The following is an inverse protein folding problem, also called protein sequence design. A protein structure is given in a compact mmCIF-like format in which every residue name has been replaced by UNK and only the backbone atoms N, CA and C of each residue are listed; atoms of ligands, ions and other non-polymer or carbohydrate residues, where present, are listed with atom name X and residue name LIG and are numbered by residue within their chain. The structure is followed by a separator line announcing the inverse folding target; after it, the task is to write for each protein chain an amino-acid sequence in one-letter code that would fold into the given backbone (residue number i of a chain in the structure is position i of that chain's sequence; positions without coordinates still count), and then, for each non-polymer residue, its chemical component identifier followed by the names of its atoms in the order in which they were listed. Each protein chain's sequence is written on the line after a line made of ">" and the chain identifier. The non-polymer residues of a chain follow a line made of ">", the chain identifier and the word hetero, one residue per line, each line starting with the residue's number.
data_IF_459188282031
#
_entry.id   IF_459188282031
#
_cell.length_a   1.000
_cell.length_b   1.000
_cell.length_c   1.000
_cell.angle_alpha   90.00
_cell.angle_beta   90.00
_cell.angle_gamma   90.00
#
_symmetry.space_group_name_H-M   'P 1'
#
loop_
_entity.id
_entity.type
_entity.pdbx_description
1 polymer ?
#
# COMPACT_ATOMS: atom_id res chain seq x y z
N UNK A 1 -2.80 6.58 -3.98
CA UNK A 1 -2.35 5.26 -3.50
C UNK A 1 -1.90 4.49 -4.33
N UNK A 2 -3.66 3.70 -4.53
CA UNK A 2 -3.55 2.03 -4.81
C UNK A 2 -3.10 2.37 -6.53
N UNK A 3 -4.09 3.04 -7.68
CA UNK A 3 -3.31 3.46 -8.78
C UNK A 3 -1.83 3.48 -8.93
N UNK A 4 -1.15 4.00 -7.72
CA UNK A 4 0.17 4.21 -7.85
C UNK A 4 0.60 2.70 -7.49
N UNK A 5 0.20 2.05 -6.34
CA UNK A 5 0.96 0.46 -6.65
C UNK A 5 0.74 -0.55 -7.41
N UNK A 6 -1.01 0.06 -7.77
CA UNK A 6 -1.21 -1.08 -9.25
C UNK A 6 -0.10 -0.94 -10.59
N UNK A 7 0.39 0.63 -10.90
CA UNK A 7 1.23 0.43 -11.69
C UNK A 7 2.74 0.13 -11.23
N UNK A 8 3.16 0.35 -10.22
CA UNK A 8 4.34 -0.59 -9.54
C UNK A 8 4.10 -2.23 -10.39
N UNK A 9 3.52 -2.84 -9.55
CA UNK A 9 3.40 -3.95 -10.13
C UNK A 9 2.67 -4.41 -11.44
N UNK A 10 2.35 -4.05 -12.35
CA UNK A 10 2.31 -3.62 -14.09
C UNK A 10 3.68 -3.60 -14.05
N UNK A 11 4.26 -2.99 -13.57
CA UNK A 11 6.04 -2.51 -14.88
C UNK A 11 6.61 -3.49 -13.73
N UNK A 12 6.62 -3.93 -12.38
CA UNK A 12 8.04 -5.01 -12.20
C UNK A 12 7.30 -6.60 -13.31
N UNK A 13 6.04 -6.74 -13.72
CA UNK A 13 5.56 -7.64 -14.29
C UNK A 13 6.14 -7.24 -15.89
N UNK A 14 6.63 -6.75 -16.48
CA UNK A 14 6.91 -5.81 -18.08
C UNK A 14 5.53 -5.57 -19.07
N UNK A 15 4.55 -5.08 -18.33
CA UNK A 15 3.77 -4.46 -18.86
C UNK A 15 4.01 -3.07 -19.26
N UNK A 16 3.59 -2.56 -20.01
CA UNK A 16 3.44 -1.79 -20.93
C UNK A 16 2.45 -0.55 -20.57
N UNK A 17 2.77 0.64 -21.21
CA UNK A 17 1.98 1.93 -20.40
C UNK A 17 0.60 1.78 -20.90
N UNK A 18 0.45 1.18 -22.01
CA UNK A 18 -1.08 1.31 -22.49
C UNK A 18 -2.23 0.50 -21.60
N UNK A 19 -1.60 -0.51 -20.82
CA UNK A 19 -2.29 -1.24 -19.92
C UNK A 19 -2.66 -0.79 -18.58
N UNK A 20 -2.23 0.39 -18.33
CA UNK A 20 -2.97 1.23 -17.14
C UNK A 20 -3.95 1.78 -17.68
N UNK A 21 -4.51 2.05 -18.67
CA UNK A 21 -5.52 2.32 -18.78
C UNK A 21 -7.21 1.46 -18.45
N UNK A 22 -6.67 0.29 -18.20
CA UNK A 22 -7.58 -1.13 -18.10
C UNK A 22 -7.70 -0.95 -16.11
N UNK A 23 -7.00 -0.24 -15.66
CA UNK A 23 -7.27 -0.70 -14.19
C UNK A 23 -7.26 1.06 -13.79
N UNK A 24 -6.76 1.88 -13.96
CA UNK A 24 -6.38 3.48 -13.34
C UNK A 24 -8.17 3.43 -13.17
N UNK A 25 -8.21 4.35 -12.04
CA UNK A 25 -9.12 4.58 -11.12
C UNK A 25 -9.37 5.98 -11.39
N UNK A 26 -10.34 7.19 -11.91
CA UNK A 26 -10.07 7.90 -12.32
C UNK A 26 -9.95 9.25 -11.02
N UNK A 27 -10.49 8.43 -10.02
CA UNK A 27 -10.37 9.54 -8.78
C UNK A 27 -8.86 8.96 -8.06
N UNK A 28 -8.66 10.17 -7.00
CA UNK A 28 -7.31 10.86 -5.97
C UNK A 28 -6.61 11.38 -6.34
N UNK A 29 -5.88 12.54 -5.19
CA UNK A 29 -5.03 13.43 -5.17
C UNK A 29 -4.05 13.64 -6.08
N UNK A 30 -3.88 11.95 -6.51
CA UNK A 30 -2.63 12.19 -7.61
C UNK A 30 -3.06 11.61 -9.07
N UNK A 31 -3.51 12.63 -9.78
CA UNK A 31 -4.16 12.38 -11.10
C UNK A 31 -3.61 11.44 -11.58
N UNK A 32 -4.26 10.67 -12.30
CA UNK A 32 -3.95 9.36 -13.05
C UNK A 32 -3.50 9.63 -14.29
N UNK A 33 -3.14 11.31 -14.78
CA UNK A 33 -2.13 10.86 -15.94
C UNK A 33 -0.82 11.07 -15.38
N UNK A 34 -0.73 12.26 -14.41
CA UNK A 34 0.57 12.13 -13.94
C UNK A 34 1.36 10.74 -13.76
N UNK A 35 0.56 9.73 -13.29
CA UNK A 35 0.79 7.97 -13.32
C UNK A 35 1.70 7.76 -14.38
N UNK A 36 0.53 7.95 -15.33
CA UNK A 36 0.97 7.42 -17.12
C UNK A 36 2.22 8.06 -17.43
N UNK A 37 2.43 9.21 -16.76
CA UNK A 37 3.61 10.55 -17.63
C UNK A 37 4.74 9.32 -16.83
N UNK A 38 4.77 9.11 -15.77
CA UNK A 38 5.87 8.78 -15.04
C UNK A 38 6.41 7.27 -15.13
N UNK A 39 5.65 6.30 -16.17
CA UNK A 39 5.32 5.19 -16.05
C UNK A 39 6.38 4.70 -17.17
N UNK A 40 6.79 5.22 -17.86
CA UNK A 40 8.30 4.87 -18.56
C UNK A 40 9.22 4.62 -17.55
N UNK A 41 9.40 5.89 -16.76
CA UNK A 41 10.74 6.32 -15.92
C UNK A 41 10.76 5.32 -14.91
N UNK A 42 12.64 5.09 -15.09
CA UNK A 42 13.13 4.32 -13.47
C UNK A 42 11.72 4.27 -12.39
N UNK A 43 11.84 3.03 -11.76
CA UNK A 43 10.78 2.90 -10.50
C UNK A 43 11.52 3.43 -9.76
N UNK A 44 12.82 3.54 -9.38
CA UNK A 44 13.53 4.31 -8.27
C UNK A 44 13.31 5.90 -8.76
N UNK A 45 13.08 6.70 -9.73
CA UNK A 45 12.73 7.92 -9.65
C UNK A 45 10.85 8.35 -9.60
N UNK A 46 10.23 7.47 -8.86
CA UNK A 46 9.35 7.73 -9.39
C UNK A 46 8.34 8.29 -7.26
N UNK A 47 9.09 8.32 -6.61
CA UNK A 47 9.26 8.89 -5.40
C UNK A 47 9.54 10.32 -5.59
N UNK A 48 10.34 11.03 -6.44
CA UNK A 48 10.48 12.42 -6.50
C UNK A 48 9.46 12.75 -6.83
N UNK A 49 8.46 12.27 -7.72
CA UNK A 49 7.62 12.90 -8.26
C UNK A 49 6.02 12.90 -7.31
N UNK A 50 6.32 12.71 -6.63
CA UNK A 50 5.60 12.01 -5.22
C UNK A 50 5.80 13.70 -3.83
N UNK A 51 7.13 14.28 -4.23
CA UNK A 51 7.20 14.95 -2.76
C UNK A 51 6.52 15.88 -2.50
N UNK A 52 5.19 16.45 -3.14
CA UNK A 52 4.26 17.35 -2.62
C UNK A 52 3.26 16.37 -2.21
N UNK A 53 2.87 15.13 -1.83
CA UNK A 53 1.86 14.18 -1.40
C UNK A 53 2.32 13.11 -0.31
N UNK A 54 1.36 12.73 0.38
CA UNK A 54 1.55 11.96 1.39
C UNK A 54 2.04 10.27 1.22
N UNK A 55 2.48 10.12 -0.58
CA UNK A 55 2.40 8.81 -0.48
C UNK A 55 4.15 8.88 -0.79
N UNK A 56 5.08 10.15 -0.67
CA UNK A 56 6.55 9.76 -1.23
C UNK A 56 7.39 9.02 -0.53
N UNK A 57 7.28 8.81 0.86
CA UNK A 57 7.92 7.92 1.84
C UNK A 57 7.68 6.54 1.58
N UNK A 58 6.06 6.31 1.59
CA UNK A 58 5.82 4.48 1.41
C UNK A 58 5.76 3.99 0.40
N UNK A 59 5.97 5.03 -1.08
CA UNK A 59 6.80 4.43 -2.32
C UNK A 59 8.30 4.45 -2.05
N UNK A 60 8.75 5.50 -1.57
CA UNK A 60 10.48 5.63 -1.60
C UNK A 60 10.87 3.60 -0.79
N UNK A 61 10.38 3.90 0.21
CA UNK A 61 10.54 2.53 1.19
C UNK A 61 10.52 1.65 0.40
N UNK A 62 8.91 1.30 0.10
CA UNK A 62 8.59 -0.02 -0.82
C UNK A 62 9.46 -0.53 -1.73
N UNK A 63 10.13 1.03 -2.70
CA UNK A 63 10.66 0.60 -3.92
C UNK A 63 11.95 0.07 -3.58
N UNK A 64 12.62 0.91 -2.72
CA UNK A 64 14.16 0.69 -1.79
C UNK A 64 14.13 -0.83 -1.49
N UNK A 65 13.08 -0.85 -0.93
CA UNK A 65 12.90 -2.60 -0.03
C UNK A 65 12.52 -3.43 -1.58
N UNK A 66 11.78 -3.30 -2.54
CA UNK A 66 11.55 -4.31 -3.63
C UNK A 66 13.19 -4.30 -4.10
N UNK A 67 14.24 -3.10 -4.87
CA UNK A 67 15.36 -3.30 -5.25
C UNK A 67 15.98 -4.50 -4.29
N UNK A 68 16.31 -4.31 -3.26
CA UNK A 68 17.08 -5.05 -2.14
C UNK A 68 17.03 -6.55 -2.27
N UNK A 69 15.70 -6.72 -2.09
CA UNK A 69 14.89 -8.04 -1.98
C UNK A 69 13.96 -8.72 -2.80
N UNK A 70 13.94 -8.08 -3.99
CA UNK A 70 12.82 -8.72 -5.01
C UNK A 70 11.49 -8.87 -4.76
N UNK A 71 10.98 -8.22 -3.53
CA UNK A 71 9.83 -8.31 -3.16
C UNK A 71 8.81 -7.20 -2.33
N UNK A 72 7.27 -7.24 -3.07
CA UNK A 72 6.81 -5.81 -2.60
C UNK A 72 6.19 -6.11 -1.44
N UNK A 73 6.88 -7.03 -0.26
CA UNK A 73 6.20 -7.31 0.99
C UNK A 73 5.97 -5.91 2.10
N UNK A 74 7.16 -5.04 2.03
CA UNK A 74 6.91 -3.84 2.71
C UNK A 74 6.08 -2.37 2.22
N UNK A 75 6.46 -2.38 0.69
CA UNK A 75 5.18 -1.84 0.05
C UNK A 75 3.93 -1.66 0.06
N UNK A 76 3.42 -2.92 0.40
CA UNK A 76 2.03 -3.65 0.84
C UNK A 76 1.50 -3.39 2.14
N UNK A 77 2.79 -3.60 3.22
CA UNK A 77 2.31 -3.80 4.62
C UNK A 77 1.93 -1.66 4.70
N UNK A 78 3.03 -1.11 4.33
CA UNK A 78 3.10 0.63 4.64
C UNK A 78 1.89 1.01 4.14
N UNK A 79 1.49 0.49 2.61
CA UNK A 79 0.39 1.03 2.28
C UNK A 79 -1.35 0.27 3.17
N UNK A 80 -1.40 -0.70 3.23
CA UNK A 80 -2.43 -0.74 4.57
C UNK A 80 -1.79 -0.24 5.80
N UNK A 81 -0.69 -0.32 6.60
CA UNK A 81 -0.96 0.63 7.63
C UNK A 81 -0.77 2.50 7.26
N UNK A 82 -0.91 2.99 6.00
CA UNK A 82 -1.05 4.13 6.08
C UNK A 82 -2.85 4.49 5.93
N UNK A 83 -3.20 3.75 5.35
CA UNK A 83 -4.78 3.51 5.10
C UNK A 83 -5.77 3.18 6.83
N UNK A 84 -5.09 2.45 7.88
CA UNK A 84 -5.35 2.02 8.92
C UNK A 84 -5.13 3.11 9.93
N UNK A 85 -4.07 4.06 9.60
CA UNK A 85 -3.56 5.35 10.35
C UNK A 85 -4.49 6.30 10.11
N UNK A 86 -4.84 6.71 8.91
CA UNK A 86 -5.93 7.36 8.34
C UNK A 86 -7.42 7.27 8.74
N UNK A 87 -7.66 5.93 9.00
CA UNK A 87 -9.21 5.50 9.54
C UNK A 87 -8.74 6.21 11.23
N UNK A 88 -7.64 5.74 11.64
CA UNK A 88 -7.82 6.08 13.44
C UNK A 88 -8.33 7.42 13.50
N UNK A 89 -8.16 8.51 12.50
CA UNK A 89 -8.59 9.86 12.86
C UNK A 89 -10.47 9.82 13.02
N UNK A 90 -11.05 8.90 12.59
CA UNK A 90 -12.39 8.80 12.92
C UNK A 90 -12.76 7.99 14.02
N UNK A 91 -12.02 7.84 15.27
CA UNK A 91 -11.89 7.53 16.92
C UNK A 91 -12.11 8.79 17.05
N UNK A 92 -11.85 9.90 17.21
CA UNK A 92 -11.87 11.33 17.40
C UNK A 92 -12.82 11.89 17.29
N UNK A 93 -13.53 11.31 15.98
CA UNK A 93 -14.56 11.88 15.78
C UNK A 93 -16.29 11.80 16.68
N UNK A 94 -16.92 12.29 17.55
CA UNK A 94 -18.10 11.86 18.67
C UNK A 94 -18.96 11.39 17.75
N UNK A 95 -19.34 12.11 16.33
CA UNK A 95 -21.19 11.85 15.73
C UNK A 95 -20.31 11.53 14.39
N UNK A 96 -21.25 10.60 13.67
CA UNK A 96 -21.23 10.70 12.04
C UNK A 96 -20.40 9.11 11.94
N UNK A 97 -20.25 8.68 10.86
CA UNK A 97 -20.23 7.51 9.51
C UNK A 97 -18.60 7.11 10.11
N UNK A 98 -17.83 8.07 10.74
CA UNK A 98 -16.16 7.83 10.44
C UNK A 98 -15.66 6.84 11.66
N UNK A 99 -16.61 6.57 12.73
CA UNK A 99 -15.90 6.06 13.53
C UNK A 99 -16.75 4.74 13.12
N UNK A 100 -17.87 4.52 12.51
CA UNK A 100 -17.92 3.15 11.98
C UNK A 100 -16.99 2.68 10.47
N UNK A 101 -16.83 3.57 10.28
CA UNK A 101 -15.94 3.26 8.61
C UNK A 101 -14.63 2.92 9.78
N UNK A 102 -14.04 3.53 10.10
CA UNK A 102 -12.70 3.34 11.25
C UNK A 102 -12.77 1.71 11.27
N UNK A 103 -13.75 1.66 12.23
CA UNK A 103 -14.04 -0.10 12.93
C UNK A 103 -14.12 -0.74 12.07
N UNK A 104 -14.66 -0.41 10.83
CA UNK A 104 -14.60 -2.01 9.84
C UNK A 104 -13.36 -2.01 9.03
N UNK A 105 -12.40 -0.77 9.06
CA UNK A 105 -11.21 -0.77 8.31
C UNK A 105 -10.38 -1.51 9.45
N UNK A 106 -10.47 -1.04 10.71
CA UNK A 106 -9.69 -1.99 11.70
C UNK A 106 -10.03 -3.73 11.60
N UNK A 107 -11.20 -4.04 11.34
CA UNK A 107 -11.78 -5.19 11.60
C UNK A 107 -11.09 -6.07 10.22
N UNK A 108 -11.33 -5.35 9.09
CA UNK A 108 -10.37 -6.11 8.26
C UNK A 108 -9.15 -6.22 7.84
N UNK A 109 -8.75 -5.48 8.80
CA UNK A 109 -6.90 -5.58 8.82
C UNK A 109 -7.01 -6.41 10.08
N UNK A 110 -7.24 -6.11 11.25
CA UNK A 110 -7.13 -7.44 12.13
C UNK A 110 -7.57 -9.13 11.47
N UNK A 111 -8.56 -9.34 10.24
CA UNK A 111 -9.00 -10.91 9.37
C UNK A 111 -7.72 -10.85 8.63
N UNK A 112 -6.77 -9.80 8.07
CA UNK A 112 -5.96 -10.27 7.20
C UNK A 112 -4.37 -10.21 8.01
N UNK A 113 -4.46 -9.39 8.85
CA UNK A 113 -3.35 -9.92 10.04
C UNK A 113 -3.12 -11.51 10.53
N UNK A 114 -4.40 -11.94 11.12
CA UNK A 114 -4.70 -13.16 11.11
C UNK A 114 -4.41 -14.26 10.01
N UNK A 115 -5.15 -14.05 9.26
CA UNK A 115 -4.62 -14.68 7.82
C UNK A 115 -3.22 -14.97 7.52
N UNK A 116 -2.40 -13.67 7.76
CA UNK A 116 -0.37 -13.32 7.27
C UNK A 116 -0.14 -14.93 8.56
N UNK A 117 -0.81 -14.55 9.89
CA UNK A 117 -0.08 -15.20 11.00
C UNK A 117 -0.19 -16.85 10.75
N UNK A 118 -1.15 -17.14 10.01
CA UNK A 118 -2.29 -18.48 9.95
C UNK A 118 -1.49 -19.62 8.32
N UNK A 119 -1.24 -18.36 7.58
CA UNK A 119 -0.46 -19.24 6.40
C UNK A 119 1.23 -18.93 6.30
N UNK A 120 1.88 -18.16 7.77
CA UNK A 120 3.30 -17.81 7.90
C UNK A 120 3.49 -19.24 8.56
N UNK A 121 2.37 -19.31 9.80
CA UNK A 121 2.33 -21.36 10.70
C UNK A 121 2.37 -21.90 10.01
N UNK A 122 1.46 -22.24 8.85
CA UNK A 122 1.01 -23.50 7.68
C UNK A 122 2.12 -23.44 6.89
N UNK A 123 2.92 -23.06 6.15
CA UNK A 123 4.18 -22.68 5.90
C UNK A 123 5.73 -22.59 6.55
N UNK A 124 5.57 -23.07 7.85
CA UNK A 124 6.40 -23.33 9.05
C UNK A 124 7.59 -22.11 9.01
N UNK A 125 6.87 -20.73 9.10
CA UNK A 125 8.17 -19.77 9.09
C UNK A 125 8.24 -19.52 10.66
N UNK A 126 9.40 -19.16 10.83
CA UNK A 126 9.68 -18.31 11.99
C UNK A 126 8.83 -17.42 12.34
N UNK A 127 9.11 -17.33 13.50
CA UNK A 127 8.14 -16.19 14.33
C UNK A 127 8.41 -14.72 13.72
N UNK A 128 10.03 -14.91 13.70
CA UNK A 128 10.43 -13.38 13.32
C UNK A 128 9.90 -12.87 11.99
N UNK A 129 10.06 -14.06 10.78
CA UNK A 129 9.89 -13.63 9.43
C UNK A 129 7.91 -13.68 9.75
N UNK A 130 7.20 -14.23 10.37
CA UNK A 130 5.55 -13.84 10.62
C UNK A 130 5.61 -12.33 11.09
N UNK A 131 6.22 -12.04 11.71
CA UNK A 131 6.11 -10.35 12.82
C UNK A 131 6.36 -9.58 11.88
N UNK A 132 7.53 -9.73 10.80
CA UNK A 132 7.75 -9.31 10.16
C UNK A 132 7.07 -8.58 8.95
N UNK A 133 5.97 -9.19 8.93
CA UNK A 133 5.20 -9.33 7.75
C UNK A 133 3.66 -8.83 8.53
N UNK A 134 3.45 -8.86 9.50
CA UNK A 134 2.42 -8.67 10.15
C UNK A 134 2.21 -6.53 10.09
N UNK A 135 1.17 -6.43 10.06
CA UNK A 135 0.60 -4.58 9.78
C UNK A 135 0.01 -4.31 11.32
N UNK A 136 -0.02 -2.88 11.36
CA UNK A 136 0.01 -2.20 12.82
C UNK A 136 -1.65 -2.89 12.91
N UNK A 137 -1.92 -2.56 14.46
CA UNK A 137 -3.02 -2.90 14.87
C UNK A 137 -4.06 -1.14 15.08
N UNK A 138 -5.02 -1.71 14.89
CA UNK A 138 -5.79 -0.31 14.89
C UNK A 138 -6.20 -0.07 16.56
N UNK A 139 -5.84 -0.86 17.33
CA UNK A 139 -5.44 -0.58 19.05
C UNK A 139 -4.43 0.93 19.43
#
# INVERSE_FOLDING_TARGET
>A
LNNIINCIRAKIRGEKKAFTKEFLIPEGDFKAENIVEIYDSPLSSWFEKLIYTDYKDIIELGVNYFQKNNSLMELEKLSDNFILNFSKIGKYITFGIEPLVGFITAKENDIKNIRIILSGKLNNLSPDKIKERVRDTYV
#
